data_IF_117505118999
#
_entry.id   IF_117505118999
#
_cell.length_a   1.000
_cell.length_b   1.000
_cell.length_c   1.000
_cell.angle_alpha   90.00
_cell.angle_beta   90.00
_cell.angle_gamma   90.00
#
_symmetry.space_group_name_H-M   'P 1'
#
loop_
_entity.id
_entity.type
_entity.pdbx_description
1 polymer ?
#
# COMPACT_ATOMS: atom_id res chain seq x y z
N UNK A 1 1.78 18.76 24.60
CA UNK A 1 2.48 17.74 24.04
C UNK A 1 1.66 16.63 23.11
N UNK A 2 0.43 16.74 23.51
CA UNK A 2 -0.49 15.65 22.71
C UNK A 2 -0.69 16.28 21.51
N UNK A 3 -1.25 17.46 21.35
CA UNK A 3 -1.21 18.47 19.65
C UNK A 3 -0.07 18.13 19.08
N UNK A 4 1.02 17.94 19.14
CA UNK A 4 3.09 18.60 18.40
C UNK A 4 2.44 16.81 18.03
N UNK A 5 2.20 15.64 19.00
CA UNK A 5 2.52 14.26 18.31
C UNK A 5 1.19 14.18 17.24
N UNK A 6 0.28 14.58 17.44
CA UNK A 6 -0.77 14.91 16.04
C UNK A 6 -0.08 15.39 14.84
N UNK A 7 0.00 16.43 15.31
CA UNK A 7 0.61 17.57 13.82
C UNK A 7 1.63 16.75 13.18
N UNK A 8 2.47 15.86 14.21
CA UNK A 8 3.51 15.66 13.35
C UNK A 8 3.26 14.13 12.80
N UNK A 9 2.36 13.51 13.15
CA UNK A 9 1.87 12.35 12.44
C UNK A 9 1.12 12.54 11.33
N UNK A 10 0.49 13.85 10.88
CA UNK A 10 -0.37 14.16 10.10
C UNK A 10 0.44 14.85 8.77
N UNK A 11 2.15 15.69 9.30
CA UNK A 11 3.00 16.09 8.68
C UNK A 11 3.88 15.02 7.80
N UNK A 12 4.33 13.74 8.92
CA UNK A 12 4.31 12.69 7.99
C UNK A 12 3.55 11.90 7.50
N UNK A 13 2.67 12.08 7.47
CA UNK A 13 1.50 11.27 6.59
C UNK A 13 1.51 12.09 4.88
N UNK A 14 1.53 13.52 5.11
CA UNK A 14 1.27 14.22 3.44
C UNK A 14 3.10 14.22 3.15
N UNK A 15 4.43 13.95 4.10
CA UNK A 15 5.62 13.90 3.05
C UNK A 15 5.35 12.34 3.00
N UNK A 16 4.75 10.97 3.26
CA UNK A 16 4.99 9.90 2.75
C UNK A 16 3.97 9.64 1.18
N UNK A 17 2.68 10.73 1.42
CA UNK A 17 2.09 11.03 0.11
C UNK A 17 2.43 11.98 -1.38
N UNK A 18 3.45 12.85 -0.59
CA UNK A 18 4.45 13.12 -1.64
C UNK A 18 5.30 12.78 -2.07
N UNK A 19 6.12 11.49 -1.35
CA UNK A 19 6.57 10.86 -1.96
C UNK A 19 6.00 9.73 -3.26
N UNK A 20 5.04 9.12 -2.64
CA UNK A 20 4.25 8.25 -3.81
C UNK A 20 3.95 9.23 -4.77
N UNK A 21 3.65 10.19 -4.84
CA UNK A 21 3.56 11.08 -6.48
C UNK A 21 4.55 11.18 -7.19
N UNK A 22 5.76 11.08 -6.40
CA UNK A 22 7.34 11.00 -6.86
C UNK A 22 8.01 9.74 -7.83
N UNK A 23 7.35 8.71 -6.86
CA UNK A 23 8.11 7.36 -7.59
C UNK A 23 8.21 6.82 -8.62
N UNK A 24 8.97 6.29 -8.81
CA UNK A 24 9.10 4.78 -9.96
C UNK A 24 9.31 3.44 -9.57
N UNK A 25 9.69 3.75 -8.59
CA UNK A 25 10.26 2.13 -7.68
C UNK A 25 9.22 1.37 -7.31
N UNK A 26 8.86 0.42 -7.48
CA UNK A 26 7.55 -0.77 -7.02
C UNK A 26 7.84 -1.18 -5.75
N UNK A 27 9.57 -0.95 -4.87
CA UNK A 27 9.13 -0.67 -3.47
C UNK A 27 9.07 0.37 -2.78
N UNK A 28 9.58 1.43 -3.21
CA UNK A 28 8.60 3.05 -2.93
C UNK A 28 7.48 2.84 -2.70
N UNK A 29 6.71 2.57 -4.35
CA UNK A 29 5.56 2.40 -4.59
C UNK A 29 4.73 1.41 -3.68
N UNK A 30 5.08 0.44 -2.71
CA UNK A 30 4.85 -0.11 -1.86
C UNK A 30 4.82 0.42 -0.28
N UNK A 31 6.28 1.58 0.11
CA UNK A 31 6.46 1.92 1.41
C UNK A 31 5.97 3.01 1.43
N UNK A 32 5.86 4.08 0.00
CA UNK A 32 5.03 5.09 0.92
C UNK A 32 3.35 5.18 1.50
N UNK A 33 2.45 4.24 0.80
CA UNK A 33 1.12 3.90 1.25
C UNK A 33 1.43 3.44 2.51
N UNK A 34 2.17 2.44 2.75
CA UNK A 34 2.87 1.72 4.36
C UNK A 34 2.33 3.09 5.10
N UNK A 35 3.35 3.82 5.49
CA UNK A 35 3.89 5.14 5.59
C UNK A 35 2.60 5.99 6.15
N UNK A 36 1.65 6.13 5.01
CA UNK A 36 0.45 6.96 5.38
C UNK A 36 -0.11 6.33 5.89
N UNK A 37 -0.62 5.12 5.90
CA UNK A 37 -0.88 3.89 6.92
C UNK A 37 -1.01 3.66 8.14
N UNK A 38 0.43 3.56 8.46
CA UNK A 38 0.63 3.44 9.95
C UNK A 38 0.63 4.63 10.50
N UNK A 39 0.71 5.86 9.75
CA UNK A 39 0.65 7.54 10.36
C UNK A 39 -1.45 7.37 10.55
N UNK A 40 -2.12 7.08 9.98
CA UNK A 40 -3.32 7.08 10.29
C UNK A 40 -3.95 5.96 11.05
N UNK A 41 -3.40 4.69 11.68
CA UNK A 41 -3.84 3.69 12.52
C UNK A 41 -3.37 4.70 13.57
N UNK A 42 -2.07 5.35 13.66
CA UNK A 42 -1.75 5.92 14.89
C UNK A 42 -2.57 7.11 15.53
N UNK A 43 -2.87 7.80 14.44
CA UNK A 43 -3.91 8.94 14.68
C UNK A 43 -5.36 8.56 15.28
N UNK A 44 -5.94 7.34 14.32
CA UNK A 44 -7.38 6.55 14.84
C UNK A 44 -7.45 6.28 16.47
N UNK A 45 -6.69 6.25 16.87
CA UNK A 45 -5.71 5.52 18.65
C UNK A 45 -5.76 6.63 19.30
N UNK A 46 -5.51 7.97 19.11
CA UNK A 46 -5.33 8.86 19.54
C UNK A 46 -6.02 9.30 21.02
N UNK A 47 -7.35 9.01 21.05
CA UNK A 47 -7.76 9.06 22.17
C UNK A 47 -7.98 7.71 23.08
N UNK A 48 -6.57 7.72 23.72
CA UNK A 48 -6.39 6.19 24.34
C UNK A 48 -7.32 5.52 25.93
N UNK A 49 -8.05 6.59 26.27
CA UNK A 49 -9.41 7.09 27.62
C UNK A 49 -10.16 5.76 26.70
N UNK A 50 -10.70 6.08 25.79
CA UNK A 50 -11.57 5.68 24.64
C UNK A 50 -11.68 4.06 24.66
N UNK A 51 -12.05 2.92 24.69
CA UNK A 51 -12.34 1.64 24.53
C UNK A 51 -12.73 1.80 22.93
N UNK A 52 -13.81 2.44 22.76
CA UNK A 52 -13.89 2.52 21.10
C UNK A 52 -12.87 2.69 20.11
N UNK A 53 -11.81 3.96 20.65
CA UNK A 53 -11.02 4.25 19.88
C UNK A 53 -9.79 3.24 19.54
N UNK A 54 -9.62 2.48 20.82
CA UNK A 54 -8.73 1.75 20.90
C UNK A 54 -9.09 0.30 19.76
N UNK A 55 -10.49 0.19 19.96
CA UNK A 55 -11.28 -0.97 19.05
C UNK A 55 -11.15 -0.89 18.15
N UNK A 56 -11.50 0.50 17.26
CA UNK A 56 -11.35 1.01 15.92
C UNK A 56 -10.07 0.89 15.64
N UNK A 57 -9.35 1.44 16.37
CA UNK A 57 -7.53 1.42 15.59
C UNK A 57 -7.25 -0.06 15.61
N UNK A 58 -7.46 -1.19 16.09
CA UNK A 58 -7.08 -2.61 16.11
C UNK A 58 -7.69 -2.87 14.92
N UNK A 59 -9.17 -2.47 14.47
CA UNK A 59 -9.50 -3.16 13.70
C UNK A 59 -9.20 -2.48 12.15
N UNK A 60 -8.82 -1.10 12.09
CA UNK A 60 -7.79 -0.41 11.01
C UNK A 60 -6.73 -0.72 10.99
N UNK A 61 -5.84 -1.11 12.18
CA UNK A 61 -4.80 -2.14 11.09
C UNK A 61 -4.50 -3.35 10.74
N UNK A 62 -5.77 -4.25 11.19
CA UNK A 62 -5.86 -5.32 10.74
C UNK A 62 -6.09 -5.95 9.74
N UNK A 63 -7.39 -4.81 9.53
CA UNK A 63 -7.71 -4.58 8.11
C UNK A 63 -6.96 -4.05 6.98
N UNK A 64 -6.04 -3.31 7.46
CA UNK A 64 -4.84 -2.48 6.89
C UNK A 64 -3.66 -3.57 6.52
N UNK A 65 -3.62 -4.46 7.41
CA UNK A 65 -2.28 -5.23 7.53
C UNK A 65 -2.94 -6.50 6.34
N UNK A 66 -3.64 -7.05 6.37
CA UNK A 66 -4.83 -8.03 5.50
C UNK A 66 -4.34 -7.17 3.91
N UNK A 67 -4.63 -5.94 3.46
CA UNK A 67 -4.70 -5.72 2.38
C UNK A 67 -2.94 -5.22 1.52
N UNK A 68 -2.26 -4.59 2.80
CA UNK A 68 -0.88 -5.27 2.44
C UNK A 68 -0.43 -6.13 1.78
N UNK A 69 -0.64 -7.24 2.71
CA UNK A 69 0.03 -8.72 2.50
C UNK A 69 -0.63 -9.11 1.06
N UNK A 70 -1.70 -8.72 0.47
CA UNK A 70 -2.34 -8.99 -0.68
C UNK A 70 -1.48 -8.05 -1.95
N UNK A 71 -1.31 -7.10 -1.81
CA UNK A 71 -0.70 -6.36 -2.30
C UNK A 71 0.68 -6.38 -2.57
N UNK A 72 1.37 -6.82 -1.59
CA UNK A 72 2.68 -7.41 -1.87
C UNK A 72 2.88 -8.67 -2.49
N UNK A 73 2.01 -9.61 -2.12
CA UNK A 73 1.66 -10.59 -3.05
C UNK A 73 2.03 -10.52 -4.39
N UNK A 74 0.66 -9.49 -4.68
CA UNK A 74 1.07 -9.05 -5.85
C UNK A 74 2.17 -8.45 -6.66
N UNK A 75 3.17 -7.44 -5.73
CA UNK A 75 4.35 -6.99 -6.37
C UNK A 75 5.35 -8.25 -6.50
N UNK A 76 5.35 -9.42 -5.49
CA UNK A 76 6.06 -10.17 -5.94
C UNK A 76 5.81 -10.89 -7.47
N UNK A 77 4.59 -11.48 -7.30
CA UNK A 77 4.35 -11.58 -8.85
C UNK A 77 4.78 -11.50 -9.80
N UNK A 78 4.53 -9.72 -9.82
CA UNK A 78 5.03 -8.89 -11.05
C UNK A 78 6.26 -9.07 -10.74
N UNK A 79 7.24 -8.85 -9.59
CA UNK A 79 8.30 -9.01 -10.09
C UNK A 79 9.42 -10.28 -10.27
N UNK A 80 8.76 -11.03 -9.83
CA UNK A 80 8.75 -12.68 -10.39
C UNK A 80 9.06 -13.07 -11.90
N UNK A 81 7.59 -12.19 -12.14
CA UNK A 81 7.53 -12.17 -14.07
C UNK A 81 8.57 -11.27 -14.90
N UNK A 82 8.86 -9.84 -14.23
CA UNK A 82 9.58 -8.81 -15.32
C UNK A 82 11.30 -9.42 -15.00
N UNK A 83 11.59 -10.33 -14.10
CA UNK A 83 13.19 -10.30 -14.49
C UNK A 83 14.12 -10.12 -13.30
N UNK A 84 13.16 -9.63 -11.85
CA UNK A 84 14.05 -9.22 -10.51
C UNK A 84 14.18 -7.72 -10.98
N UNK A 85 13.43 -7.02 -11.51
CA UNK A 85 13.63 -5.73 -12.10
C UNK A 85 12.90 -4.92 -10.84
N UNK A 86 13.18 -3.75 -10.59
CA UNK A 86 12.45 -2.86 -9.41
C UNK A 86 12.08 -1.26 -10.04
N UNK A 87 12.50 -0.83 -11.26
CA UNK A 87 11.99 0.15 -11.72
C UNK A 87 10.58 -0.23 -12.53
N UNK A 88 9.83 1.11 -12.77
CA UNK A 88 8.56 0.54 -13.50
C UNK A 88 8.70 0.49 -14.85
N UNK A 89 10.13 0.96 -15.71
CA UNK A 89 10.34 1.33 -17.02
C UNK A 89 10.79 0.14 -17.15
N UNK A 90 11.83 -0.55 -16.22
CA UNK A 90 12.39 -1.67 -17.04
C UNK A 90 11.14 -3.07 -16.82
N UNK A 91 10.45 -2.70 -15.70
CA UNK A 91 9.32 -3.89 -15.71
C UNK A 91 8.85 -3.78 -16.76
N UNK A 92 8.01 -3.00 -17.51
CA UNK A 92 7.35 -2.78 -18.76
C UNK A 92 8.25 -3.66 -19.92
N UNK A 93 9.20 -2.90 -20.14
CA UNK A 93 10.38 -3.59 -20.96
C UNK A 93 10.77 -4.89 -20.98
N UNK A 94 10.39 -5.77 -19.73
CA UNK A 94 10.71 -7.07 -19.67
C UNK A 94 9.40 -7.60 -20.36
N UNK A 95 8.14 -7.24 -19.98
CA UNK A 95 6.80 -7.45 -20.13
C UNK A 95 6.70 -7.50 -21.88
N UNK A 96 7.16 -6.34 -22.27
CA UNK A 96 7.17 -6.28 -23.68
C UNK A 96 7.70 -7.85 -24.43
N UNK A 97 9.07 -7.73 -24.02
CA UNK A 97 10.23 -8.10 -24.32
C UNK A 97 9.83 -9.99 -24.54
N UNK A 98 9.42 -10.53 -23.45
CA UNK A 98 8.96 -11.36 -23.00
C UNK A 98 7.71 -11.99 -23.54
N UNK A 99 6.80 -11.02 -24.47
CA UNK A 99 5.52 -11.17 -24.41
C UNK A 99 4.67 -12.22 -23.79
N UNK A 100 4.56 -11.54 -22.51
CA UNK A 100 3.73 -12.45 -21.30
C UNK A 100 2.46 -11.61 -20.88
N UNK A 101 1.83 -10.47 -22.07
CA UNK A 101 0.95 -9.83 -21.57
C UNK A 101 -0.32 -10.62 -21.58
N UNK A 102 -0.25 -11.55 -22.20
CA UNK A 102 -1.73 -12.63 -21.74
C UNK A 102 -1.19 -14.07 -21.21
N UNK A 103 -0.10 -13.91 -20.47
CA UNK A 103 -0.08 -14.92 -19.46
C UNK A 103 -0.43 -15.07 -18.48
N UNK A 104 -1.58 -15.89 -17.73
CA UNK A 104 -2.48 -16.12 -16.86
C UNK A 104 -1.55 -15.71 -15.12
N UNK A 105 -0.28 -15.45 -14.99
CA UNK A 105 0.38 -15.00 -14.32
C UNK A 105 0.11 -13.71 -13.99
N UNK A 106 0.42 -12.70 -15.15
CA UNK A 106 0.04 -11.64 -15.15
C UNK A 106 -1.03 -11.02 -14.68
N UNK A 107 -1.72 -11.89 -15.20
CA UNK A 107 -3.42 -11.48 -14.93
C UNK A 107 -3.61 -10.96 -13.32
N UNK A 108 -3.15 -12.63 -12.86
CA UNK A 108 -3.04 -12.82 -11.33
C UNK A 108 -2.41 -11.73 -10.81
N UNK A 109 -1.16 -11.02 -11.42
CA UNK A 109 -0.69 -10.25 -10.47
C UNK A 109 -1.48 -8.61 -10.56
N UNK A 110 -1.67 -8.26 -11.21
CA UNK A 110 -2.97 -6.99 -11.73
C UNK A 110 -4.25 -7.57 -10.65
N UNK A 111 -4.76 -8.81 -10.52
CA UNK A 111 -5.93 -8.74 -9.75
C UNK A 111 -5.20 -8.36 -8.29
N UNK A 112 -4.46 -9.23 -7.98
CA UNK A 112 -4.05 -8.51 -6.19
C UNK A 112 -3.53 -7.82 -6.52
N UNK A 113 -2.72 -6.68 -7.25
CA UNK A 113 -2.48 -5.60 -7.06
C UNK A 113 -3.69 -4.61 -6.98
N UNK A 114 -5.24 -4.99 -7.62
CA UNK A 114 -6.03 -4.04 -8.08
C UNK A 114 -6.98 -3.92 -6.79
N UNK A 115 -7.11 -5.29 -6.26
CA UNK A 115 -7.46 -5.61 -5.32
C UNK A 115 -7.18 -4.98 -3.80
N UNK A 116 -5.91 -5.19 -3.20
CA UNK A 116 -4.53 -4.67 -2.21
C UNK A 116 -5.03 -2.61 -2.51
N UNK A 117 -4.97 -2.15 -3.60
CA UNK A 117 -5.35 -1.01 -3.73
C UNK A 117 -6.48 -0.40 -3.53
N UNK A 118 -7.36 -1.10 -4.05
CA UNK A 118 -9.20 -1.14 -3.61
C UNK A 118 -9.44 -0.89 -2.78
N UNK A 119 -9.11 -1.81 -1.56
CA UNK A 119 -9.16 -1.99 0.09
C UNK A 119 -8.43 -0.90 0.76
N UNK A 120 -7.41 -0.68 0.27
CA UNK A 120 -7.01 0.80 0.51
C UNK A 120 -7.91 2.69 0.54
N UNK A 121 -7.76 2.36 -0.71
CA UNK A 121 -8.80 3.14 -1.34
C UNK A 121 -10.52 3.33 -0.48
N UNK A 122 -10.77 2.59 -0.05
CA UNK A 122 -11.67 1.80 0.40
C UNK A 122 -13.24 1.69 -0.79
N UNK A 123 -13.11 1.35 -1.87
CA UNK A 123 -13.92 1.11 -2.80
C UNK A 123 -15.06 0.50 -2.36
N UNK A 124 -16.10 0.92 -2.84
CA UNK A 124 -17.36 0.22 -2.43
C UNK A 124 -17.48 -1.88 -2.77
N UNK A 125 -16.91 -2.07 -3.04
CA UNK A 125 -16.43 -3.73 -3.70
C UNK A 125 -15.98 -4.00 -2.13
N UNK A 126 -15.06 -3.39 -1.38
CA UNK A 126 -14.09 -3.72 -0.15
C UNK A 126 -14.89 -3.03 1.07
N UNK A 127 -15.81 -2.73 1.21
CA UNK A 127 -16.69 -2.09 2.33
C UNK A 127 -17.54 -3.13 3.21
#
# INVERSE_FOLDING_TARGET
MAITEFLLFVLIATLGGMFLCGTNDLITIFVAPECVSLCSYLLSGYTKKDVRSNEATMKYLLMGGASSSILVHGFSWLYGSSGREIELQEIVNGFINTQMYNSPRSSIALIFITVGIGFKLSLALSH
#
